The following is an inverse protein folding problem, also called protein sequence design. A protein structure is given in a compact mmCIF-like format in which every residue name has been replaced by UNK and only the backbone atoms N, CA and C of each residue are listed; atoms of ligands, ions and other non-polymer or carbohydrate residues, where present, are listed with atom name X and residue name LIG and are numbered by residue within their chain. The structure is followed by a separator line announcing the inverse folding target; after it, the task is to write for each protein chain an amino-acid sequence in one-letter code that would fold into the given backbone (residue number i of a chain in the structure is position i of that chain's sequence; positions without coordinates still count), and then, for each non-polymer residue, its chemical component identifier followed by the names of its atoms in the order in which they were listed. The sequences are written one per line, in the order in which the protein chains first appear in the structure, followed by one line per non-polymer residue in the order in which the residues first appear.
data_IF_593070667078
#
_entry.id   IF_593070667078
#
_cell.length_a   1.000
_cell.length_b   1.000
_cell.length_c   1.000
_cell.angle_alpha   90.00
_cell.angle_beta   90.00
_cell.angle_gamma   90.00
#
_symmetry.space_group_name_H-M   'P 1'
#
loop_
_entity.id
_entity.type
_entity.pdbx_description
1 polymer ?
#
# COMPACT_ATOMS: atom_id res chain seq x y z
N UNK A 1 -16.25 16.56 -10.58
CA UNK A 1 -15.32 17.26 -9.91
C UNK A 1 -14.41 16.54 -8.62
N UNK A 2 -13.42 16.08 -9.30
CA UNK A 2 -12.16 15.34 -8.12
C UNK A 2 -12.19 15.47 -6.71
N UNK A 3 -13.10 16.28 -5.62
CA UNK A 3 -13.05 16.12 -4.62
C UNK A 3 -14.14 14.99 -3.94
N UNK A 4 -13.43 13.86 -3.18
CA UNK A 4 -14.12 13.33 -2.55
C UNK A 4 -14.37 13.72 -1.21
N UNK A 5 -15.97 13.49 -1.15
CA UNK A 5 -16.82 13.95 0.30
C UNK A 5 -16.74 13.00 1.31
N UNK A 6 -17.14 13.17 2.39
CA UNK A 6 -17.29 12.36 3.86
C UNK A 6 -17.52 10.89 3.30
N UNK A 7 -19.10 11.13 2.30
CA UNK A 7 -19.47 10.00 2.12
C UNK A 7 -18.63 9.05 1.15
N UNK A 8 -17.99 9.68 -0.42
CA UNK A 8 -17.44 8.81 -0.87
C UNK A 8 -16.20 8.49 -0.38
N UNK A 9 -15.55 9.12 0.36
CA UNK A 9 -14.18 9.05 1.55
C UNK A 9 -14.96 7.15 2.08
N UNK A 10 -16.13 7.13 2.95
CA UNK A 10 -16.49 6.33 3.52
C UNK A 10 -17.10 5.14 2.43
N UNK A 11 -17.45 4.80 1.33
CA UNK A 11 -17.23 4.03 0.20
C UNK A 11 -15.96 3.92 -0.01
N UNK A 12 -15.19 4.62 -0.12
CA UNK A 12 -13.92 4.33 -0.33
C UNK A 12 -13.24 3.45 0.44
N UNK A 13 -12.97 3.54 1.48
CA UNK A 13 -13.15 2.78 2.53
C UNK A 13 -13.66 1.43 2.83
N UNK A 14 -14.38 0.91 2.31
CA UNK A 14 -15.50 0.04 2.09
C UNK A 14 -14.36 -0.78 1.29
N UNK A 15 -13.41 -0.45 0.18
CA UNK A 15 -12.96 -1.06 -0.67
C UNK A 15 -11.42 -1.41 -0.40
N UNK A 16 -11.13 -0.75 1.04
CA UNK A 16 -9.64 -0.95 1.53
C UNK A 16 -9.22 -2.34 1.35
N UNK A 17 -9.90 -3.53 2.20
CA UNK A 17 -9.62 -5.44 1.60
C UNK A 17 -8.95 -5.55 -0.07
N UNK A 18 -9.92 -4.94 -0.96
CA UNK A 18 -10.25 -5.15 -2.22
C UNK A 18 -8.39 -4.47 -2.90
N UNK A 19 -8.36 -3.25 -2.43
CA UNK A 19 -7.16 -2.46 -2.79
C UNK A 19 -6.01 -3.41 -2.26
N UNK A 20 -5.79 -3.35 -0.90
CA UNK A 20 -4.75 -4.20 -0.30
C UNK A 20 -4.74 -5.97 -1.12
N UNK A 21 -5.49 -6.44 -1.52
CA UNK A 21 -5.82 -7.61 -1.88
C UNK A 21 -5.13 -7.72 -3.64
N UNK A 22 -5.11 -6.46 -4.10
CA UNK A 22 -4.86 -5.95 -5.58
C UNK A 22 -3.31 -5.93 -4.74
N UNK A 23 -2.69 -5.00 -4.10
CA UNK A 23 -1.52 -4.65 -4.01
C UNK A 23 -1.01 -5.74 -3.53
N UNK A 24 -1.22 -6.67 -2.87
CA UNK A 24 -0.46 -8.29 -2.58
C UNK A 24 0.08 -9.00 -3.97
N UNK A 25 -1.28 -9.64 -4.60
CA UNK A 25 -1.17 -9.81 -6.14
C UNK A 25 0.23 -9.41 -6.82
N UNK A 26 0.05 -8.42 -7.19
CA UNK A 26 0.81 -6.98 -7.91
C UNK A 26 2.64 -7.54 -6.74
N UNK A 27 2.86 -8.06 -5.98
CA UNK A 27 3.68 -7.64 -5.01
C UNK A 27 4.41 -8.93 -5.15
N UNK A 28 3.64 -9.80 -5.35
CA UNK A 28 3.75 -11.28 -5.19
C UNK A 28 4.59 -11.57 -6.75
N UNK A 29 3.59 -11.32 -8.08
CA UNK A 29 3.84 -11.40 -9.13
C UNK A 29 5.00 -10.98 -9.74
N UNK A 30 5.49 -9.76 -9.02
CA UNK A 30 6.83 -8.82 -9.44
C UNK A 30 7.63 -9.04 -8.51
N UNK A 31 7.92 -9.88 -7.22
CA UNK A 31 8.41 -9.90 -6.29
C UNK A 31 9.52 -8.83 -5.92
N UNK A 32 8.45 -7.61 -5.89
CA UNK A 32 8.95 -6.47 -5.11
C UNK A 32 7.57 -5.91 -4.21
N UNK A 33 8.16 -4.70 -3.45
CA UNK A 33 7.73 -3.76 -2.32
C UNK A 33 6.62 -3.12 -3.10
N UNK A 34 5.29 -3.17 -2.90
CA UNK A 34 4.23 -2.38 -3.40
C UNK A 34 4.01 -0.87 -2.08
N UNK A 35 3.88 0.02 -2.79
CA UNK A 35 2.97 1.21 -1.94
C UNK A 35 1.69 1.71 -2.24
N UNK A 36 1.15 1.41 -1.62
CA UNK A 36 -0.73 1.82 -1.95
C UNK A 36 -1.37 2.66 -1.38
N UNK A 37 -1.70 3.70 -2.16
CA UNK A 37 -2.80 5.03 -1.10
C UNK A 37 -3.92 4.44 -0.80
N UNK A 38 -4.73 4.84 0.09
CA UNK A 38 -6.22 4.34 -0.12
C UNK A 38 -6.52 4.87 1.51
N UNK A 39 -8.16 5.19 1.71
CA UNK A 39 -9.09 5.53 2.83
C UNK A 39 -8.94 4.12 3.55
N UNK A 40 -8.46 4.93 4.69
CA UNK A 40 -8.63 3.47 6.11
C UNK A 40 -9.42 4.24 6.99
N UNK A 41 -10.27 3.39 7.05
CA UNK A 41 -10.93 3.65 8.55
C UNK A 41 -10.51 3.18 9.55
N UNK A 42 -10.41 3.41 11.33
CA UNK A 42 -10.18 3.35 12.41
C UNK A 42 -11.79 2.79 12.56
N UNK A 43 -11.21 1.42 13.04
CA UNK A 43 -12.83 0.81 13.53
C UNK A 43 -13.28 1.07 15.19
N UNK A 44 -12.30 1.36 15.89
CA UNK A 44 -12.88 1.87 17.13
C UNK A 44 -13.01 3.30 16.93
N UNK A 45 -12.53 4.44 16.32
CA UNK A 45 -12.74 5.61 16.21
C UNK A 45 -13.85 6.57 15.57
N UNK A 46 -14.03 5.31 14.67
CA UNK A 46 -14.48 5.75 13.00
C UNK A 46 -14.13 6.91 12.53
N UNK A 47 -12.80 7.62 12.34
CA UNK A 47 -12.19 8.34 12.13
C UNK A 47 -11.34 7.79 10.67
N UNK A 48 -11.30 8.54 9.84
CA UNK A 48 -10.72 8.43 8.11
C UNK A 48 -9.43 8.85 8.39
N UNK A 49 -8.81 7.76 7.69
CA UNK A 49 -7.33 8.43 7.27
C UNK A 49 -6.88 8.52 6.01
N UNK A 50 -6.05 9.46 5.05
CA UNK A 50 -5.47 9.46 4.04
C UNK A 50 -4.27 8.61 4.60
N UNK A 51 -4.17 7.29 4.21
CA UNK A 51 -3.21 6.15 4.13
C UNK A 51 -2.90 5.69 3.02
N UNK A 52 -1.59 5.30 3.13
CA UNK A 52 -0.68 4.19 2.89
C UNK A 52 0.09 3.06 3.04
N UNK A 53 -0.25 1.61 2.31
CA UNK A 53 0.01 0.74 3.20
C UNK A 53 1.61 0.21 2.25
N UNK A 54 2.17 -0.42 2.82
CA UNK A 54 3.49 -0.75 2.04
C UNK A 54 3.58 -2.41 2.15
N UNK A 55 3.70 -3.27 1.37
CA UNK A 55 3.39 -4.90 1.73
C UNK A 55 4.93 -5.12 1.63
N UNK A 56 5.55 -6.29 1.36
CA UNK A 56 6.03 -6.57 0.98
C UNK A 56 6.16 -7.67 -0.20
N UNK A 57 7.27 -8.60 -0.68
CA UNK A 57 7.48 -8.59 -2.14
C UNK A 57 6.33 -10.76 -1.89
N UNK A 58 6.00 -11.03 -0.65
CA UNK A 58 5.44 -12.35 0.07
C UNK A 58 3.60 -11.68 -0.20
N UNK A 59 3.60 -10.27 0.01
CA UNK A 59 2.24 -9.63 -0.29
C UNK A 59 1.92 -9.22 1.02
N UNK A 60 2.74 -9.38 2.17
CA UNK A 60 2.40 -9.34 3.75
C UNK A 60 2.67 -7.81 3.88
N UNK A 61 1.73 -7.02 4.79
CA UNK A 61 1.69 -5.74 4.97
C UNK A 61 2.95 -5.41 6.09
N UNK A 62 3.87 -4.34 5.77
CA UNK A 62 4.76 -4.01 6.44
C UNK A 62 4.63 -3.05 7.16
N UNK A 63 3.99 -1.87 6.52
CA UNK A 63 3.33 -0.49 7.36
C UNK A 63 2.14 -0.22 6.90
N UNK A 64 1.41 0.59 7.58
CA UNK A 64 0.36 1.44 7.35
C UNK A 64 0.71 2.77 7.96
N UNK A 65 1.07 3.77 6.54
CA UNK A 65 1.07 5.08 7.31
C UNK A 65 -0.12 6.27 6.93
N UNK A 66 -0.77 6.75 7.95
CA UNK A 66 -1.36 7.90 7.64
C UNK A 66 -0.90 9.59 7.60
N UNK A 67 -1.42 9.63 6.34
CA UNK A 67 -0.70 11.35 6.59
C UNK A 67 -0.56 12.43 7.28
N UNK A 68 0.37 12.83 7.78
CA UNK A 68 1.18 13.81 8.60
C UNK A 68 0.07 14.91 8.16
N UNK A 69 0.05 15.59 7.08
CA UNK A 69 -0.33 17.34 6.76
C UNK A 69 -1.32 16.94 5.93
N UNK A 70 -2.90 16.99 6.28
CA UNK A 70 -3.29 16.94 5.13
C UNK A 70 -3.48 18.64 4.03
N UNK A 71 -4.09 17.93 2.16
CA UNK A 71 -4.24 19.24 1.40
C UNK A 71 -5.68 19.64 2.08
N UNK A 72 -5.70 20.45 1.62
CA UNK A 72 -7.66 20.98 1.91
C UNK A 72 -8.83 20.74 1.69
N UNK A 73 -8.70 19.41 0.39
CA UNK A 73 -9.62 18.52 0.17
C UNK A 73 -10.18 17.28 0.81
N UNK A 74 -8.80 17.07 1.28
CA UNK A 74 -8.59 15.92 2.65
C UNK A 74 -9.27 16.42 3.47
N UNK A 75 -9.04 17.78 4.20
CA UNK A 75 -9.38 17.95 5.54
C UNK A 75 -11.33 17.82 5.67
N UNK A 76 -12.05 17.56 4.72
CA UNK A 76 -13.26 17.48 4.37
C UNK A 76 -13.81 15.77 5.40
N UNK A 77 -12.90 14.44 4.89
CA UNK A 77 -13.24 13.53 5.43
C UNK A 77 -11.90 12.56 5.82
N UNK A 78 -10.91 13.37 6.03
CA UNK A 78 -9.56 13.04 6.82
C UNK A 78 -9.61 13.61 7.91
N UNK A 79 -8.73 12.87 9.17
CA UNK A 79 -7.98 13.67 10.47
C UNK A 79 -6.15 13.32 9.94
N UNK A 80 -5.60 14.03 10.66
CA UNK A 80 -4.55 14.21 10.84
C UNK A 80 -3.67 12.75 11.62
N UNK A 81 -2.07 12.28 11.05
CA UNK A 81 -1.85 10.96 11.86
C UNK A 81 -1.47 11.67 13.17
N UNK A 82 -1.78 11.33 14.22
CA UNK A 82 -1.47 12.01 15.46
C UNK A 82 0.13 11.47 16.10
N UNK A 83 0.87 10.42 15.01
CA UNK A 83 2.44 9.76 15.15
C UNK A 83 2.99 10.52 14.36
N UNK A 84 2.64 11.63 13.51
CA UNK A 84 3.85 12.40 12.88
C UNK A 84 4.29 11.29 11.56
N UNK A 85 5.67 11.65 10.99
CA UNK A 85 5.99 11.64 9.99
C UNK A 85 6.59 9.83 11.23
N UNK A 86 7.10 9.52 9.70
CA UNK A 86 7.10 7.28 10.49
C UNK A 86 8.57 7.04 9.08
N UNK A 87 9.46 6.10 9.69
CA UNK A 87 10.61 5.71 8.69
C UNK A 87 10.54 4.14 8.85
N UNK A 88 10.59 3.36 7.90
CA UNK A 88 10.67 2.33 7.99
C UNK A 88 11.56 1.82 6.90
N UNK A 89 12.50 0.40 7.63
CA UNK A 89 12.88 -0.28 6.84
C UNK A 89 12.96 -1.31 5.64
N UNK A 90 12.97 -1.57 4.43
CA UNK A 90 12.29 -2.22 3.76
C UNK A 90 13.36 -3.34 3.26
N UNK A 91 13.38 -4.70 3.53
CA UNK A 91 14.59 -5.65 3.10
C UNK A 91 14.55 -5.64 1.64
N UNK A 92 15.41 -5.75 1.00
CA UNK A 92 16.13 -5.76 -0.81
C UNK A 92 16.53 -7.63 -0.95
N UNK A 93 15.44 -7.86 -2.00
CA UNK A 93 16.13 -9.67 -2.40
C UNK A 93 16.54 -8.74 -4.10
N UNK A 94 18.00 -8.97 -3.95
CA UNK A 94 18.39 -9.24 -5.25
C UNK A 94 18.47 -11.05 -6.09
N UNK A 95 17.49 -10.65 -7.44
CA UNK A 95 17.47 -11.72 -7.77
C UNK A 95 18.43 -11.93 -9.23
N UNK A 96 18.88 -12.68 -8.94
CA UNK A 96 20.20 -13.29 -10.37
C UNK A 96 19.06 -14.41 -10.78
N UNK A 97 19.25 -13.77 -12.46
CA UNK A 97 19.44 -14.62 -12.85
C UNK A 97 20.26 -15.56 -13.78
N UNK A 98 19.95 -16.41 -13.21
CA UNK A 98 21.14 -17.95 -13.67
C UNK A 98 20.77 -18.07 -15.18
N UNK A 99 21.25 -17.62 -16.56
CA UNK A 99 21.18 -18.53 -17.62
C UNK A 99 21.94 -20.04 -17.72
N UNK A 100 21.02 -20.98 -17.65
CA UNK A 100 21.02 -22.38 -18.01
C UNK A 100 21.98 -22.55 -19.29
N UNK A 101 23.24 -22.45 -19.30
CA UNK A 101 23.90 -23.03 -20.38
C UNK A 101 23.50 -24.51 -20.82
N UNK A 102 22.60 -24.32 -21.84
CA UNK A 102 22.51 -25.85 -22.04
C UNK A 102 23.64 -26.38 -23.22
N UNK A 103 24.49 -27.48 -22.62
CA UNK A 103 25.67 -27.93 -23.27
C UNK A 103 24.78 -29.43 -24.11
N UNK A 104 24.22 -29.07 -25.33
CA UNK A 104 24.11 -30.00 -26.20
C UNK A 104 25.26 -30.72 -26.31
N UNK A 105 25.10 -31.84 -26.48
CA UNK A 105 26.03 -33.34 -26.53
C UNK A 105 25.89 -33.73 -27.85
N UNK A 106 26.01 -33.24 -28.84
CA UNK A 106 25.74 -34.51 -29.77
C UNK A 106 26.56 -35.19 -30.05
N UNK A 107 26.40 -36.57 -30.29
CA UNK A 107 27.05 -37.83 -30.09
C UNK A 107 26.96 -38.24 -31.71
#
# INVERSE_FOLDING_TARGET
RYILDAGGARAAAGQEGEILAWAADVARALRCHVCVGHVRLDARTGEMFNSQTTLDEDGETVVAYDKTHLYFVDEKWAVESKTGFAQTSLSLKVIRTTTKTTTTTTT
#
